data_IF_011729063670
#
_entry.id   IF_011729063670
#
_cell.length_a   1.000
_cell.length_b   1.000
_cell.length_c   1.000
_cell.angle_alpha   90.00
_cell.angle_beta   90.00
_cell.angle_gamma   90.00
#
_symmetry.space_group_name_H-M   'P 1'
#
loop_
_entity.id
_entity.type
_entity.pdbx_description
1 polymer ?
#
# COMPACT_ATOMS: atom_id res chain seq x y z
N UNK A 1 -2.66 4.40 19.89
CA UNK A 1 -3.50 5.85 19.47
C UNK A 1 -2.67 6.69 18.22
N UNK A 2 -3.45 6.71 17.33
CA UNK A 2 -3.48 7.53 16.12
C UNK A 2 -3.16 8.82 16.87
N UNK A 3 -1.89 9.73 16.75
CA UNK A 3 -1.95 11.38 17.55
C UNK A 3 -2.63 12.34 16.41
N UNK A 4 -3.08 11.80 15.48
CA UNK A 4 -4.07 12.83 14.05
C UNK A 4 -4.81 12.83 13.79
N UNK A 5 -6.01 11.75 14.20
CA UNK A 5 -7.16 11.68 13.54
C UNK A 5 -7.11 11.14 12.16
N UNK A 6 -6.45 11.01 11.25
CA UNK A 6 -6.28 10.95 9.84
C UNK A 6 -6.39 9.36 9.35
N UNK A 7 -7.59 9.03 8.55
CA UNK A 7 -7.84 7.54 8.36
C UNK A 7 -6.89 7.02 7.23
N UNK A 8 -6.40 8.32 6.32
CA UNK A 8 -6.11 7.84 5.37
C UNK A 8 -4.56 7.28 5.55
N UNK A 9 -3.79 8.17 6.40
CA UNK A 9 -2.52 7.51 7.17
C UNK A 9 -2.41 6.33 7.87
N UNK A 10 -4.08 6.06 8.79
CA UNK A 10 -4.26 4.63 9.44
C UNK A 10 -3.98 3.82 8.44
N UNK A 11 -5.15 3.84 7.20
CA UNK A 11 -4.87 2.53 6.37
C UNK A 11 -3.76 2.04 5.32
N UNK A 12 -3.15 3.69 5.59
CA UNK A 12 -1.66 3.26 4.77
C UNK A 12 -0.91 2.88 5.65
N UNK A 13 -0.82 3.08 7.26
CA UNK A 13 0.12 2.11 8.22
C UNK A 13 0.03 0.96 8.41
N UNK A 14 -1.32 0.72 8.01
CA UNK A 14 -1.97 -0.98 8.13
C UNK A 14 -1.30 -1.65 7.14
N UNK A 15 -1.74 -1.21 5.88
CA UNK A 15 -1.57 -2.33 4.66
C UNK A 15 -0.12 -2.18 4.99
N UNK A 16 0.84 -1.09 5.16
CA UNK A 16 2.37 -1.21 5.25
C UNK A 16 2.75 -2.00 6.51
N UNK A 17 2.64 -2.01 7.39
CA UNK A 17 2.73 -3.20 8.44
C UNK A 17 2.70 -4.50 8.31
N UNK A 18 0.81 -5.05 7.55
CA UNK A 18 0.96 -6.31 6.57
C UNK A 18 1.96 -6.59 5.70
N UNK A 19 2.43 -5.85 4.90
CA UNK A 19 3.53 -5.84 4.30
C UNK A 19 4.96 -6.31 4.42
N UNK A 20 4.98 -5.37 6.04
CA UNK A 20 6.33 -5.93 6.41
C UNK A 20 6.43 -7.24 6.79
N UNK A 21 5.32 -7.87 7.48
CA UNK A 21 5.39 -9.17 8.08
C UNK A 21 5.18 -10.03 7.47
N UNK A 22 5.26 -10.08 5.71
CA UNK A 22 4.93 -10.92 4.61
C UNK A 22 6.84 -10.91 4.05
N UNK A 23 7.01 -9.42 3.88
CA UNK A 23 8.82 -9.43 3.85
C UNK A 23 9.64 -9.88 3.69
N UNK A 24 10.01 -10.40 4.88
CA UNK A 24 10.87 -11.13 5.20
C UNK A 24 10.85 -12.63 5.04
N UNK A 25 10.14 -13.15 4.79
CA UNK A 25 9.30 -14.25 4.38
C UNK A 25 8.94 -14.48 2.83
N UNK A 26 9.64 -13.64 1.48
CA UNK A 26 9.45 -13.66 0.58
C UNK A 26 10.20 -14.57 0.02
N UNK A 27 10.97 -15.28 0.37
CA UNK A 27 11.96 -16.50 -0.29
C UNK A 27 11.64 -17.93 0.02
N UNK A 28 11.04 -18.09 1.10
CA UNK A 28 10.48 -19.11 1.73
C UNK A 28 9.19 -19.53 0.83
N UNK A 29 9.86 -20.28 -0.59
CA UNK A 29 8.98 -20.73 -1.79
C UNK A 29 8.29 -22.05 -1.46
N UNK A 30 8.33 -23.12 -0.52
CA UNK A 30 7.01 -23.96 0.20
C UNK A 30 6.31 -23.56 1.15
N UNK A 31 6.14 -22.26 0.89
CA UNK A 31 4.79 -21.80 2.65
C UNK A 31 3.63 -21.25 1.60
N UNK A 32 3.08 -20.29 2.60
CA UNK A 32 2.13 -19.31 1.81
C UNK A 32 2.27 -18.20 1.84
N UNK A 33 3.11 -17.37 1.74
CA UNK A 33 3.91 -16.53 1.87
C UNK A 33 4.17 -16.05 0.22
N UNK A 34 4.44 -16.43 -0.80
CA UNK A 34 4.26 -16.32 -2.26
C UNK A 34 3.07 -15.85 -2.62
N UNK A 35 1.98 -16.34 -2.06
CA UNK A 35 0.60 -16.10 -2.84
C UNK A 35 0.19 -14.99 -1.80
N UNK A 36 0.34 -14.62 -0.78
CA UNK A 36 -0.02 -13.44 0.58
C UNK A 36 0.97 -12.14 -0.17
N UNK A 37 2.15 -12.43 -0.12
CA UNK A 37 3.08 -11.68 -1.10
C UNK A 37 2.42 -11.10 -2.40
N UNK A 38 2.42 -12.01 -3.35
CA UNK A 38 1.96 -11.62 -4.32
C UNK A 38 0.38 -10.74 -4.33
N UNK A 39 -0.81 -11.21 -3.11
CA UNK A 39 -1.98 -10.75 -3.58
C UNK A 39 -1.49 -8.85 -2.44
N UNK A 40 -0.87 -9.59 -1.70
CA UNK A 40 -0.75 -7.97 -1.03
C UNK A 40 -0.53 -6.63 -2.23
N UNK A 41 0.96 -7.25 -2.91
CA UNK A 41 1.77 -6.34 -4.21
C UNK A 41 0.41 -5.97 -4.74
N UNK A 42 -0.36 -6.85 -5.63
CA UNK A 42 -1.27 -6.44 -6.58
C UNK A 42 -2.52 -5.75 -5.83
N UNK A 43 -3.00 -6.08 -4.90
CA UNK A 43 -3.66 -4.99 -4.53
C UNK A 43 -3.46 -3.24 -3.70
N UNK A 44 -2.09 -3.33 -3.63
CA UNK A 44 -0.93 -2.18 -3.63
C UNK A 44 -1.48 -1.57 -4.88
N UNK A 45 -0.96 -1.85 -6.09
CA UNK A 45 -0.80 -1.71 -7.47
C UNK A 45 -1.98 -0.92 -7.35
N UNK A 46 -3.19 -2.14 -7.66
CA UNK A 46 -3.82 -1.53 -8.04
C UNK A 46 -5.02 -0.47 -7.02
N UNK A 47 -4.84 -0.17 -5.77
CA UNK A 47 -4.45 1.36 -4.91
C UNK A 47 -4.03 2.51 -5.65
N UNK A 48 -2.75 2.25 -5.73
CA UNK A 48 -1.58 3.25 -6.27
C UNK A 48 -2.15 3.76 -7.92
N UNK A 49 -2.50 2.89 -8.37
CA UNK A 49 -2.90 3.52 -10.69
C UNK A 49 -4.74 3.80 -9.58
N UNK A 50 -5.29 3.46 -8.39
CA UNK A 50 -7.21 4.18 -8.72
C UNK A 50 -6.29 5.65 -7.92
N UNK A 51 -5.39 5.86 -7.07
CA UNK A 51 -4.93 6.75 -6.54
C UNK A 51 -4.57 8.31 -7.64
N UNK A 52 -3.93 7.77 -8.46
CA UNK A 52 -3.29 8.50 -9.56
C UNK A 52 -4.15 8.62 -10.35
N UNK A 53 -5.52 7.75 -10.81
CA UNK A 53 -6.31 8.38 -11.30
C UNK A 53 -7.59 9.25 -11.25
N UNK A 54 -7.78 9.18 -9.54
CA UNK A 54 -8.57 9.86 -9.40
C UNK A 54 -8.04 11.16 -8.73
N UNK A 55 -7.09 11.51 -8.78
CA UNK A 55 -6.26 12.78 -8.26
C UNK A 55 -6.52 13.39 -9.45
N UNK A 56 -5.61 12.63 -10.80
CA UNK A 56 -5.59 13.68 -12.16
C UNK A 56 -6.95 13.47 -12.81
N UNK A 57 -8.17 13.16 -12.74
CA UNK A 57 -9.18 12.91 -13.10
C UNK A 57 -9.87 13.91 -12.80
N UNK A 58 -9.49 14.51 -11.32
CA UNK A 58 -10.57 15.66 -10.65
C UNK A 58 -9.73 17.38 -10.68
N UNK A 59 -8.06 16.83 -11.21
CA UNK A 59 -7.63 18.17 -11.06
C UNK A 59 -7.31 18.71 -9.98
N UNK A 60 -6.68 17.49 -9.09
CA UNK A 60 -6.20 17.53 -7.70
C UNK A 60 -4.60 18.19 -7.92
N UNK A 61 -3.80 18.43 -6.77
CA UNK A 61 -2.17 18.54 -6.83
C UNK A 61 -1.81 17.42 -6.39
N UNK A 62 -0.67 16.97 -7.42
CA UNK A 62 0.28 16.16 -7.28
C UNK A 62 0.68 15.97 -5.93
N UNK A 63 0.78 16.82 -5.05
CA UNK A 63 1.06 16.27 -3.26
C UNK A 63 0.39 15.26 -2.95
N UNK A 64 -0.68 15.77 -3.18
CA UNK A 64 -1.57 14.60 -3.09
C UNK A 64 -1.38 12.89 -3.13
N UNK A 65 -0.81 13.01 -4.07
CA UNK A 65 -0.19 11.66 -4.71
C UNK A 65 1.14 11.37 -3.67
N UNK A 66 2.11 12.05 -3.58
CA UNK A 66 2.96 11.86 -3.17
C UNK A 66 2.85 11.36 -1.76
N UNK A 67 1.96 11.97 -0.59
CA UNK A 67 1.50 11.75 0.78
C UNK A 67 1.03 10.59 0.62
N UNK A 68 -0.19 9.98 0.24
CA UNK A 68 -0.71 9.37 0.67
C UNK A 68 -0.52 7.58 -0.43
N UNK A 69 0.54 7.98 -1.42
CA UNK A 69 0.83 6.69 -1.91
C UNK A 69 1.19 5.80 -0.83
N UNK A 70 1.35 4.40 -1.04
CA UNK A 70 1.66 3.33 -0.10
C UNK A 70 3.17 2.91 -0.92
N UNK A 71 4.06 2.67 0.23
CA UNK A 71 5.26 1.27 -0.31
C UNK A 71 4.96 0.35 -1.13
N UNK A 72 5.87 -0.06 -2.20
CA UNK A 72 5.67 -1.12 -3.74
C UNK A 72 6.25 -2.01 -2.64
N UNK A 73 5.63 -2.95 -2.92
CA UNK A 73 6.46 -4.38 -2.96
C UNK A 73 7.27 -4.21 -4.12
N UNK A 74 9.08 -4.76 -3.56
CA UNK A 74 10.23 -4.36 -4.17
C UNK A 74 11.24 -5.18 -2.56
#
# INVERSE_FOLDING_TARGET
MLVSGNISMLEKTRDDYLLSQVNSHRHESMTIFPIVGYYLARDREAKAVRLILTVKRNGLDDTVIAERLRELYG
#
